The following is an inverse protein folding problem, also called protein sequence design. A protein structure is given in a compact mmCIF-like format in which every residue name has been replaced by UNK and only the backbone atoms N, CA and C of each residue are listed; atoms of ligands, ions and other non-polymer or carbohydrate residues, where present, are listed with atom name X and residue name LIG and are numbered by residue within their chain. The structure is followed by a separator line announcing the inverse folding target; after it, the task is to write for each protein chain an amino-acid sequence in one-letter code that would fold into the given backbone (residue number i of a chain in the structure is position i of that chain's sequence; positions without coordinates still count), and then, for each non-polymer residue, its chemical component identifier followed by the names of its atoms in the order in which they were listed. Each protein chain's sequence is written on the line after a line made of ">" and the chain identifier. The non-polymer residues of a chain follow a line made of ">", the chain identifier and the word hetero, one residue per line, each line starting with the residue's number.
data_IF_966904020647
#
_entry.id   IF_966904020647
#
_cell.length_a   1.000
_cell.length_b   1.000
_cell.length_c   1.000
_cell.angle_alpha   90.00
_cell.angle_beta   90.00
_cell.angle_gamma   90.00
#
_symmetry.space_group_name_H-M   'P 1'
#
loop_
_entity.id
_entity.type
_entity.pdbx_description
1 polymer ?
#
# COMPACT_ATOMS: atom_id res chain seq x y z
N UNK A 1 13.19 -4.88 -22.10
CA UNK A 1 12.59 -3.31 -23.15
C UNK A 1 12.35 -2.23 -21.59
N UNK A 2 12.97 -1.12 -22.11
CA UNK A 2 13.25 -0.31 -21.21
C UNK A 2 14.34 0.56 -20.77
N UNK A 3 15.36 -0.55 -21.00
CA UNK A 3 16.63 -0.26 -20.30
C UNK A 3 17.17 1.27 -21.35
N UNK A 4 18.03 2.35 -20.88
CA UNK A 4 18.70 3.38 -20.85
C UNK A 4 20.14 2.46 -21.76
N UNK A 5 20.47 2.90 -22.92
CA UNK A 5 21.50 2.88 -23.47
C UNK A 5 22.34 3.83 -23.65
N UNK A 6 23.71 3.76 -23.82
CA UNK A 6 24.49 5.23 -23.95
C UNK A 6 25.85 4.69 -24.79
N UNK A 7 26.58 5.42 -25.51
CA UNK A 7 27.72 5.23 -26.49
C UNK A 7 28.21 6.86 -27.18
N UNK A 8 29.37 6.49 -27.20
CA UNK A 8 30.07 7.70 -27.83
C UNK A 8 30.42 7.82 -29.35
N UNK A 9 29.78 9.14 -29.92
CA UNK A 9 30.26 9.24 -31.33
C UNK A 9 31.09 10.04 -31.56
N UNK A 10 32.46 10.05 -31.83
CA UNK A 10 34.09 10.78 -31.06
C UNK A 10 33.92 11.20 -29.71
N UNK A 11 33.40 12.72 -29.32
CA UNK A 11 33.63 13.32 -28.24
C UNK A 11 32.13 13.38 -27.80
N UNK A 12 30.83 13.44 -28.36
CA UNK A 12 29.50 13.27 -27.92
C UNK A 12 29.03 12.17 -27.57
N UNK A 13 28.68 12.19 -26.21
CA UNK A 13 27.58 10.96 -25.52
C UNK A 13 26.23 11.08 -26.16
N UNK A 14 26.00 10.45 -26.61
CA UNK A 14 23.93 9.81 -27.19
C UNK A 14 23.53 8.54 -26.18
N UNK A 15 22.43 8.95 -26.38
CA UNK A 15 21.75 7.99 -25.48
C UNK A 15 19.87 7.57 -26.47
N UNK A 16 19.65 6.22 -25.59
CA UNK A 16 18.49 5.88 -26.42
C UNK A 16 18.07 5.30 -24.83
N UNK A 17 16.47 4.81 -25.28
CA UNK A 17 16.09 3.84 -24.48
C UNK A 17 15.31 2.44 -25.73
N UNK A 18 15.45 1.24 -25.34
CA UNK A 18 15.03 0.30 -25.91
C UNK A 18 13.82 0.01 -25.31
N UNK A 19 12.64 -0.21 -27.00
CA UNK A 19 11.46 -0.22 -27.14
C UNK A 19 11.39 -1.56 -26.99
N UNK A 20 12.09 -2.65 -27.56
CA UNK A 20 12.19 -3.81 -27.87
C UNK A 20 13.70 -4.39 -27.50
N UNK A 21 14.38 -5.65 -26.73
CA UNK A 21 14.91 -6.63 -26.75
C UNK A 21 14.58 -7.81 -26.96
N UNK A 22 15.56 -9.12 -27.86
CA UNK A 22 14.87 -10.05 -28.05
C UNK A 22 16.79 -10.83 -28.19
N UNK A 23 16.80 -12.10 -27.30
CA UNK A 23 18.10 -12.91 -27.67
C UNK A 23 17.71 -13.43 -29.09
N UNK A 24 19.00 -13.90 -29.84
CA UNK A 24 18.96 -14.37 -30.69
C UNK A 24 19.08 -15.95 -30.91
N UNK A 25 17.81 -16.46 -31.34
CA UNK A 25 17.88 -18.07 -30.72
C UNK A 25 19.31 -18.91 -31.51
N UNK A 26 19.53 -18.70 -32.33
CA UNK A 26 20.87 -19.11 -32.46
C UNK A 26 22.38 -19.05 -32.04
N UNK A 27 22.39 -17.48 -31.59
CA UNK A 27 23.45 -17.62 -30.78
C UNK A 27 22.55 -17.12 -29.48
N UNK A 28 23.34 -17.23 -28.19
CA UNK A 28 23.08 -16.32 -27.25
C UNK A 28 23.93 -15.56 -26.70
N UNK A 29 24.40 -14.78 -27.44
CA UNK A 29 25.74 -13.61 -27.31
C UNK A 29 25.21 -13.07 -28.25
N UNK A 30 24.41 -12.83 -28.79
CA UNK A 30 23.46 -11.68 -29.77
C UNK A 30 22.52 -11.15 -29.11
N UNK A 31 21.81 -10.15 -29.16
CA UNK A 31 20.39 -9.41 -28.67
C UNK A 31 20.35 -8.47 -30.10
N UNK A 32 19.07 -8.49 -30.69
CA UNK A 32 18.44 -7.99 -31.23
C UNK A 32 17.57 -6.55 -30.47
N UNK A 33 17.56 -5.47 -30.93
CA UNK A 33 17.42 -4.38 -29.67
C UNK A 33 16.56 -3.20 -30.78
N UNK A 34 15.47 -2.71 -30.67
CA UNK A 34 14.77 -1.85 -31.39
C UNK A 34 14.23 -0.46 -30.46
N UNK A 35 14.18 0.58 -31.00
CA UNK A 35 13.83 2.21 -30.59
C UNK A 35 15.10 2.94 -30.80
N UNK A 36 16.27 2.39 -30.93
CA UNK A 36 17.24 3.17 -31.55
C UNK A 36 17.14 4.30 -32.60
N UNK A 37 17.25 5.76 -32.02
CA UNK A 37 16.64 6.60 -32.73
C UNK A 37 17.43 6.65 -34.57
N UNK A 38 19.06 6.26 -34.48
CA UNK A 38 20.09 6.45 -34.97
C UNK A 38 20.79 4.94 -35.45
N UNK A 39 21.18 4.93 -36.52
CA UNK A 39 22.49 3.81 -36.96
C UNK A 39 23.54 4.04 -36.31
N UNK A 40 23.96 2.73 -35.15
CA UNK A 40 24.66 3.07 -34.57
C UNK A 40 26.23 2.25 -35.44
N UNK A 41 27.34 3.07 -35.43
CA UNK A 41 28.15 2.52 -36.24
C UNK A 41 28.50 1.19 -35.80
N UNK A 42 29.15 0.18 -36.22
CA UNK A 42 29.53 -1.14 -36.10
C UNK A 42 30.93 -1.08 -35.13
N UNK A 43 30.47 -1.86 -33.89
CA UNK A 43 31.64 -1.93 -33.35
C UNK A 43 32.11 -0.77 -32.17
N UNK A 44 31.34 0.01 -32.13
CA UNK A 44 30.96 1.14 -30.88
C UNK A 44 30.38 0.03 -29.84
N UNK A 45 31.16 0.52 -29.24
CA UNK A 45 31.14 0.11 -27.04
C UNK A 45 29.25 0.49 -26.97
N UNK A 46 28.72 0.17 -26.68
CA UNK A 46 27.21 0.11 -26.18
C UNK A 46 27.65 0.08 -24.52
N UNK A 47 27.12 0.80 -23.55
CA UNK A 47 26.91 1.06 -22.14
C UNK A 47 25.61 1.15 -21.63
N UNK A 48 24.88 -0.08 -20.52
CA UNK A 48 23.72 0.34 -20.19
C UNK A 48 23.78 1.27 -18.90
N UNK A 49 22.78 2.41 -18.75
CA UNK A 49 23.06 3.25 -18.01
C UNK A 49 21.96 2.94 -16.94
N UNK A 50 20.41 2.22 -17.46
CA UNK A 50 19.80 1.76 -16.73
C UNK A 50 19.31 0.71 -16.59
N UNK A 51 19.16 -0.29 -15.93
CA UNK A 51 18.29 -1.00 -15.71
C UNK A 51 16.55 -0.92 -15.24
N UNK A 52 15.70 -0.86 -16.20
CA UNK A 52 13.80 -0.80 -15.95
C UNK A 52 13.34 -1.53 -14.77
N UNK A 53 14.00 -2.55 -14.92
CA UNK A 53 13.61 -3.35 -13.66
C UNK A 53 14.10 -3.53 -12.67
N UNK A 54 14.96 -3.30 -12.26
CA UNK A 54 16.05 -3.34 -10.81
C UNK A 54 15.72 -1.75 -10.86
N UNK A 55 15.50 -1.01 -11.23
CA UNK A 55 15.87 0.84 -10.08
C UNK A 55 14.07 0.45 -9.12
N UNK A 56 13.06 -0.18 -10.49
CA UNK A 56 11.27 -0.31 -9.87
C UNK A 56 11.59 -1.07 -8.46
N UNK A 57 12.57 -2.42 -8.76
CA UNK A 57 12.33 -3.26 -7.92
C UNK A 57 12.90 -2.93 -6.31
N UNK A 58 14.26 -2.08 -6.31
CA UNK A 58 14.90 -1.56 -5.11
C UNK A 58 13.96 -0.30 -4.54
N UNK A 59 13.30 0.72 -5.18
CA UNK A 59 12.49 1.43 -4.86
C UNK A 59 10.97 0.99 -4.57
N UNK A 60 10.51 0.01 -4.92
CA UNK A 60 9.41 -0.78 -3.85
C UNK A 60 9.88 -1.84 -2.74
N UNK A 61 11.09 -2.47 -2.86
CA UNK A 61 11.27 -3.00 -2.13
C UNK A 61 11.52 -1.63 -0.42
N UNK A 62 11.97 -1.13 -0.83
CA UNK A 62 12.73 -0.30 0.72
C UNK A 62 11.70 0.38 0.95
N UNK A 63 10.51 1.05 0.19
CA UNK A 63 9.51 1.27 0.79
C UNK A 63 7.85 0.33 1.43
N UNK A 64 8.46 -1.10 1.10
CA UNK A 64 7.94 -1.33 1.91
C UNK A 64 8.29 -2.19 2.70
N UNK A 65 9.36 -2.30 2.89
CA UNK A 65 10.21 -3.02 3.91
C UNK A 65 10.32 -2.00 5.45
N UNK A 66 10.20 -0.33 5.06
CA UNK A 66 10.26 0.65 6.29
C UNK A 66 8.81 1.09 6.71
N UNK A 67 7.73 0.33 6.45
CA UNK A 67 6.26 0.94 6.84
C UNK A 67 6.20 0.06 7.93
N UNK A 68 5.77 1.06 9.16
CA UNK A 68 4.86 0.08 10.49
C UNK A 68 3.84 -0.11 9.92
N UNK A 69 3.77 -1.63 10.79
CA UNK A 69 2.32 -2.26 10.43
C UNK A 69 1.35 -1.76 11.80
N UNK A 70 -0.01 -1.93 11.17
CA UNK A 70 -1.41 -1.19 12.07
C UNK A 70 -2.03 -1.94 11.83
N UNK A 71 -2.97 -2.39 12.73
CA UNK A 71 -4.42 -2.58 13.21
C UNK A 71 -5.41 -1.52 13.02
N UNK A 72 -6.55 -2.44 11.92
CA UNK A 72 -7.36 -1.12 12.39
C UNK A 72 -8.84 -1.85 12.64
N UNK A 73 -9.65 -1.11 13.14
CA UNK A 73 -10.55 -1.77 14.16
C UNK A 73 -11.56 -1.05 13.58
N UNK A 74 -12.50 -1.51 12.72
CA UNK A 74 -13.98 -0.66 12.05
C UNK A 74 -15.49 -1.17 12.70
N UNK A 75 -16.12 0.14 12.38
CA UNK A 75 -16.84 -0.08 13.48
C UNK A 75 -18.68 0.75 12.15
N UNK A 76 -19.67 0.68 12.88
CA UNK A 76 -20.59 1.05 12.45
C UNK A 76 -22.05 0.20 11.44
N UNK A 77 -23.36 1.00 11.94
CA UNK A 77 -24.64 0.74 11.40
C UNK A 77 -25.15 1.65 10.39
N UNK A 78 -26.24 0.85 9.58
CA UNK A 78 -27.08 1.62 8.65
C UNK A 78 -27.72 3.25 9.23
N UNK A 79 -27.52 4.29 8.73
CA UNK A 79 -27.64 5.50 9.69
C UNK A 79 -26.19 6.10 10.69
N UNK A 80 -25.65 5.54 10.34
CA UNK A 80 -24.07 5.83 11.71
C UNK A 80 -22.98 6.45 10.43
N UNK A 81 -22.23 7.26 11.04
CA UNK A 81 -20.75 7.46 10.80
C UNK A 81 -19.86 5.82 10.85
N UNK A 82 -19.19 5.73 9.27
CA UNK A 82 -18.21 4.61 9.46
C UNK A 82 -16.60 5.23 10.51
N UNK A 83 -16.76 4.38 11.51
CA UNK A 83 -15.47 4.90 12.36
C UNK A 83 -14.27 3.79 11.96
N UNK A 84 -13.41 4.68 12.16
CA UNK A 84 -11.95 3.66 12.48
C UNK A 84 -11.35 3.83 13.60
N UNK A 85 -10.75 3.06 14.04
CA UNK A 85 -9.73 3.17 15.68
C UNK A 85 -8.44 2.45 15.40
N UNK A 86 -7.71 2.72 15.65
CA UNK A 86 -6.42 2.36 15.68
C UNK A 86 -5.25 2.90 17.11
N UNK A 87 -4.76 1.91 17.39
CA UNK A 87 -3.66 2.59 18.41
C UNK A 87 -2.10 2.45 17.81
N UNK A 88 -0.92 3.61 17.89
CA UNK A 88 0.06 3.77 17.56
C UNK A 88 1.01 4.72 18.57
N UNK A 89 2.17 3.82 19.25
CA UNK A 89 2.11 4.39 20.11
C UNK A 89 2.07 4.29 21.67
N UNK A 90 0.58 3.38 22.02
CA UNK A 90 0.10 3.99 23.01
C UNK A 90 -1.03 4.49 22.69
N UNK A 91 -1.29 5.38 21.85
CA UNK A 91 -2.01 6.37 21.71
C UNK A 91 -3.76 5.91 20.98
N UNK A 92 -4.43 6.04 21.27
CA UNK A 92 -5.63 5.66 20.39
C UNK A 92 -6.19 6.85 19.72
N UNK A 93 -6.54 6.53 18.35
CA UNK A 93 -6.92 7.24 17.54
C UNK A 93 -8.31 6.77 17.22
N UNK A 94 -9.71 7.60 17.02
CA UNK A 94 -10.75 7.54 16.47
C UNK A 94 -10.94 8.50 15.40
N UNK A 95 -11.53 7.82 14.12
CA UNK A 95 -11.87 8.87 13.34
C UNK A 95 -13.17 8.75 12.45
N UNK A 96 -14.07 9.36 12.52
CA UNK A 96 -15.47 9.06 12.16
C UNK A 96 -15.40 9.59 10.34
N UNK A 97 -16.96 9.26 9.32
CA UNK A 97 -16.55 10.08 8.02
C UNK A 97 -17.50 10.60 8.32
N UNK A 98 -17.89 11.95 7.37
CA UNK A 98 -18.91 12.77 7.88
C UNK A 98 -20.63 12.28 7.04
N UNK A 99 -20.12 11.69 6.20
CA UNK A 99 -21.39 10.56 5.53
C UNK A 99 -21.53 9.28 6.39
N UNK A 100 -23.02 9.32 6.50
CA UNK A 100 -23.91 7.86 7.39
C UNK A 100 -23.49 6.88 6.04
N UNK A 101 -23.78 5.90 6.88
CA UNK A 101 -23.80 4.52 6.23
C UNK A 101 -25.00 3.88 5.70
N UNK A 102 -25.16 3.56 4.85
CA UNK A 102 -26.27 3.21 3.82
C UNK A 102 -27.00 2.29 3.57
N UNK A 103 -27.65 1.65 3.11
CA UNK A 103 -27.89 -0.19 2.95
C UNK A 103 -27.57 -0.31 1.65
N UNK A 104 -26.29 -1.15 1.24
CA UNK A 104 -26.08 -1.47 -0.18
C UNK A 104 -26.78 -2.26 -1.13
N UNK A 105 -27.17 -1.81 -2.16
CA UNK A 105 -28.51 -2.49 -2.98
C UNK A 105 -27.78 -3.55 -3.48
N UNK A 106 -26.41 -4.02 -3.43
CA UNK A 106 -25.33 -4.80 -4.52
C UNK A 106 -24.32 -5.64 -3.31
N UNK A 107 -23.12 -5.20 -3.28
CA UNK A 107 -22.40 -5.65 -3.11
C UNK A 107 -21.94 -4.23 -1.44
N UNK A 108 -22.11 -4.88 0.08
CA UNK A 108 -21.67 -3.97 0.70
C UNK A 108 -20.24 -3.78 0.78
N UNK A 109 -20.18 -2.86 2.12
CA UNK A 109 -18.58 -2.82 2.41
C UNK A 109 -18.53 -3.99 3.54
N UNK A 110 -17.66 -4.85 3.18
CA UNK A 110 -16.84 -5.91 4.12
C UNK A 110 -15.17 -5.47 4.53
N UNK A 111 -14.60 -7.04 4.58
CA UNK A 111 -13.16 -6.58 4.92
C UNK A 111 -12.23 -6.55 4.07
N UNK A 112 -12.80 -7.21 2.40
CA UNK A 112 -12.18 -7.16 1.44
C UNK A 112 -11.92 -5.77 1.14
N UNK A 113 -13.39 -4.63 0.34
CA UNK A 113 -13.13 -3.50 -0.35
C UNK A 113 -12.55 -2.59 0.63
N UNK A 114 -12.31 -2.91 2.19
CA UNK A 114 -11.72 -2.04 3.05
C UNK A 114 -10.01 -2.21 3.18
N UNK A 115 -9.78 -4.04 3.72
CA UNK A 115 -8.43 -3.50 2.91
C UNK A 115 -7.13 -3.71 2.10
N UNK A 116 -8.25 -3.85 0.64
CA UNK A 116 -7.77 -3.11 -0.82
C UNK A 116 -7.54 -1.53 -0.78
N UNK A 117 -8.31 -1.03 0.08
CA UNK A 117 -8.41 0.46 0.01
C UNK A 117 -7.65 0.87 0.87
N UNK A 118 -7.50 0.35 2.15
CA UNK A 118 -6.83 0.64 3.02
C UNK A 118 -4.78 0.14 3.82
N UNK A 119 -4.84 -1.05 2.88
CA UNK A 119 -3.97 -1.67 2.93
C UNK A 119 -2.24 -0.67 2.85
N UNK A 120 -2.31 0.52 2.20
CA UNK A 120 -1.20 1.23 2.46
C UNK A 120 -2.13 2.66 3.02
N UNK A 121 -1.35 3.19 4.05
CA UNK A 121 -1.99 4.53 4.86
C UNK A 121 -0.68 5.58 4.35
N UNK A 122 -0.88 6.61 3.37
CA UNK A 122 0.48 7.04 3.38
C UNK A 122 1.30 6.73 2.93
N UNK A 123 2.57 6.82 3.46
CA UNK A 123 4.07 6.60 3.23
C UNK A 123 4.43 5.97 4.46
N UNK A 124 4.26 5.89 5.32
CA UNK A 124 5.07 5.12 6.55
C UNK A 124 3.94 3.92 6.86
N UNK A 125 2.82 3.63 6.56
CA UNK A 125 1.78 2.81 7.32
C UNK A 125 1.07 1.91 6.72
N UNK A 126 1.12 0.60 7.02
CA UNK A 126 0.53 -0.46 5.71
C UNK A 126 -0.68 -1.15 6.74
N UNK A 127 -1.53 -1.66 6.61
CA UNK A 127 -2.59 -2.00 7.65
C UNK A 127 -2.58 -3.29 7.66
N UNK A 128 -2.07 -4.03 8.67
CA UNK A 128 -1.97 -5.56 9.24
C UNK A 128 -2.63 -6.63 9.17
N UNK A 129 -4.09 -6.15 9.67
CA UNK A 129 -5.43 -6.58 10.13
C UNK A 129 -6.16 -5.48 9.87
N UNK A 130 -7.53 -6.13 9.45
CA UNK A 130 -8.83 -5.21 9.61
C UNK A 130 -10.20 -6.01 10.26
N UNK A 131 -10.33 -5.19 11.52
CA UNK A 131 -11.51 -6.01 12.31
C UNK A 131 -12.52 -5.54 12.28
N UNK A 132 -13.51 -5.87 11.54
CA UNK A 132 -14.76 -5.56 11.28
C UNK A 132 -16.11 -6.26 11.97
N UNK A 133 -15.60 -6.60 13.38
CA UNK A 133 -17.05 -7.43 14.13
C UNK A 133 -17.99 -6.47 14.73
N UNK A 134 -17.66 -5.11 14.62
CA UNK A 134 -18.55 -4.09 15.05
C UNK A 134 -19.12 -3.30 13.76
N UNK A 135 -19.23 -3.89 12.39
CA UNK A 135 -19.44 -3.60 11.24
C UNK A 135 -20.80 -4.15 10.37
N UNK A 136 -21.67 -3.31 10.59
CA UNK A 136 -23.46 -3.79 9.97
C UNK A 136 -22.98 -4.41 8.68
N UNK A 137 -24.02 -5.37 8.28
CA UNK A 137 -23.97 -6.21 6.99
C UNK A 137 -24.56 -5.20 6.06
N UNK A 138 -24.07 -5.41 4.51
CA UNK A 138 -24.73 -4.87 3.55
C UNK A 138 -24.78 -3.11 3.72
N UNK A 139 -23.50 -2.95 4.12
CA UNK A 139 -23.51 -1.28 4.23
C UNK A 139 -22.89 -0.79 2.90
N UNK A 140 -23.02 0.62 2.84
CA UNK A 140 -22.55 1.41 1.34
C UNK A 140 -22.21 2.96 2.03
N UNK A 141 -20.94 2.80 1.69
CA UNK A 141 -20.16 4.59 1.69
C UNK A 141 -19.96 4.70 0.57
N UNK A 142 -19.80 6.01 0.30
CA UNK A 142 -19.12 7.03 -0.99
C UNK A 142 -17.69 6.94 -1.13
N UNK A 143 -17.15 6.43 -2.14
CA UNK A 143 -15.48 6.08 -2.38
C UNK A 143 -14.31 7.38 -2.32
N UNK A 144 -15.37 8.64 -1.93
CA UNK A 144 -14.88 10.07 -1.67
C UNK A 144 -15.01 10.14 -0.60
N UNK A 145 -15.87 9.55 0.35
CA UNK A 145 -16.08 9.14 2.04
C UNK A 145 -14.18 8.53 2.42
N UNK A 146 -14.62 7.47 1.77
CA UNK A 146 -13.48 7.15 1.97
C UNK A 146 -12.19 7.31 1.78
N UNK A 147 -12.02 7.98 0.78
CA UNK A 147 -10.96 8.57 0.47
C UNK A 147 -10.49 9.87 1.16
N UNK A 148 -11.34 10.54 1.79
CA UNK A 148 -11.32 11.54 2.69
C UNK A 148 -10.97 10.97 4.12
N UNK A 149 -11.66 9.72 4.48
CA UNK A 149 -11.09 8.79 5.92
C UNK A 149 -9.59 8.61 5.69
N UNK A 150 -9.05 7.82 4.63
CA UNK A 150 -7.88 7.79 4.09
C UNK A 150 -6.93 8.53 4.97
N UNK A 151 -7.45 9.66 4.10
CA UNK A 151 -5.95 10.98 3.76
C UNK A 151 -5.91 11.19 5.27
N UNK A 152 -7.71 11.19 6.13
CA UNK A 152 -7.83 12.16 7.65
C UNK A 152 -6.59 10.85 8.55
N UNK A 153 -6.49 9.60 8.19
CA UNK A 153 -6.15 8.51 9.16
C UNK A 153 -4.66 8.86 8.86
N UNK A 154 -4.21 9.47 7.45
CA UNK A 154 -2.66 9.62 7.37
C UNK A 154 -2.18 10.36 8.08
N UNK A 155 -3.04 11.79 7.75
CA UNK A 155 -2.31 12.76 8.58
C UNK A 155 -2.55 12.22 10.33
N UNK A 156 -3.24 11.86 10.60
CA UNK A 156 -3.12 11.92 12.04
C UNK A 156 -2.38 11.00 12.49
N UNK A 157 -2.48 9.75 11.84
CA UNK A 157 -1.31 8.93 12.43
C UNK A 157 0.66 9.48 12.00
N UNK A 158 0.54 10.47 11.43
CA UNK A 158 1.98 11.25 11.29
C UNK A 158 2.13 12.49 12.59
N UNK A 159 1.10 12.85 13.11
CA UNK A 159 0.75 13.90 14.26
C UNK A 159 1.06 12.58 15.09
N UNK A 160 0.46 11.81 15.22
CA UNK A 160 0.84 10.58 16.81
C UNK A 160 2.07 10.08 16.79
N UNK A 161 2.88 10.04 15.32
CA UNK A 161 4.43 9.34 15.60
C UNK A 161 5.12 10.56 16.37
N UNK A 162 4.87 11.55 16.29
CA UNK A 162 5.51 12.70 17.26
C UNK A 162 5.64 12.58 18.55
N UNK A 163 4.75 12.26 19.04
CA UNK A 163 4.45 12.28 20.37
C UNK A 163 4.84 10.94 20.79
N UNK A 164 5.49 11.02 22.38
CA UNK A 164 6.13 10.19 23.02
C UNK A 164 5.42 8.85 23.68
N UNK A 165 5.96 7.85 23.75
CA UNK A 165 5.30 6.45 23.70
C UNK A 165 4.88 6.71 25.41
N UNK A 166 3.58 6.46 25.31
CA UNK A 166 2.74 6.54 26.54
C UNK A 166 3.42 5.27 27.25
N UNK A 167 4.52 5.51 28.56
CA UNK A 167 4.38 4.08 29.38
C UNK A 167 3.94 4.01 29.91
N UNK A 168 3.48 3.05 30.11
CA UNK A 168 2.54 2.20 31.50
C UNK A 168 1.21 1.89 31.43
N UNK A 169 0.36 2.25 30.35
CA UNK A 169 -1.18 2.28 30.56
C UNK A 169 -1.59 0.77 30.18
N UNK A 170 -1.50 -0.17 30.91
CA UNK A 170 -1.88 -1.16 30.77
C UNK A 170 -3.43 -1.36 30.21
N UNK A 171 -4.11 -0.62 30.46
CA UNK A 171 -5.46 -0.53 29.98
C UNK A 171 -5.45 -0.77 28.68
N UNK A 172 -4.74 -0.22 27.63
CA UNK A 172 -4.50 -0.23 25.96
C UNK A 172 -4.31 -1.96 25.69
N UNK A 173 -3.46 -2.63 26.60
CA UNK A 173 -3.30 -4.10 26.47
C UNK A 173 -4.50 -4.45 26.60
N UNK A 174 -4.99 -4.58 28.07
CA UNK A 174 -6.59 -5.00 28.25
C UNK A 174 -7.61 -4.47 27.26
N UNK A 175 -7.57 -3.89 26.70
CA UNK A 175 -8.81 -3.30 25.59
C UNK A 175 -8.39 -4.88 24.48
N UNK A 176 -7.20 -4.49 23.94
CA UNK A 176 -6.45 -5.22 22.84
C UNK A 176 -6.80 -6.80 23.11
N UNK A 177 -6.68 -7.14 24.66
CA UNK A 177 -6.60 -9.03 24.83
C UNK A 177 -8.34 -9.06 24.94
N UNK A 178 -8.92 -8.02 25.93
CA UNK A 178 -10.56 -8.40 25.80
C UNK A 178 -11.38 -8.11 24.32
N UNK A 179 -10.81 -7.58 23.62
CA UNK A 179 -11.39 -7.71 21.94
C UNK A 179 -10.82 -8.86 21.06
N UNK A 180 -9.79 -9.64 21.62
CA UNK A 180 -9.37 -11.26 20.97
C UNK A 180 -10.22 -12.21 21.66
N UNK A 181 -9.73 -11.55 23.23
CA UNK A 181 -10.72 -13.08 24.11
C UNK A 181 -12.39 -13.70 23.88
N UNK A 182 -13.19 -11.71 23.54
CA UNK A 182 -14.42 -11.87 23.05
C UNK A 182 -14.47 -12.96 21.81
N UNK A 183 -13.32 -12.53 20.71
CA UNK A 183 -13.53 -13.42 19.39
C UNK A 183 -13.47 -15.07 19.73
N UNK A 184 -12.85 -15.40 20.74
CA UNK A 184 -12.52 -17.05 20.85
C UNK A 184 -13.79 -17.53 22.08
N UNK A 185 -14.53 -16.93 22.48
CA UNK A 185 -15.41 -17.28 23.42
C UNK A 185 -16.87 -17.43 22.39
N UNK A 186 -17.15 -16.52 21.97
CA UNK A 186 -17.91 -16.75 20.65
C UNK A 186 -18.63 -18.07 19.77
N UNK A 187 -16.66 -18.53 19.50
CA UNK A 187 -16.82 -19.77 18.63
C UNK A 187 -16.51 -21.23 19.80
N UNK A 188 -16.78 -21.01 20.55
CA UNK A 188 -16.61 -22.31 21.92
C UNK A 188 -18.32 -22.45 22.35
N UNK A 189 -19.00 -21.88 22.20
CA UNK A 189 -20.80 -21.86 22.40
C UNK A 189 -21.21 -22.42 21.61
N UNK A 190 -20.71 -23.25 20.14
CA UNK A 190 -21.43 -23.85 19.43
C UNK A 190 -20.78 -25.49 19.10
N UNK A 191 -20.76 -25.87 20.42
CA UNK A 191 -20.50 -27.39 19.98
C UNK A 191 -21.14 -27.70 21.46
#
# INVERSE_FOLDING_TARGET
>A
AGDGLFWFEGNEKKGARITFAQTDKMSNNRIWVRGLPFNIPAKTEIRRTSKNDEENWESKWDKSMERRSIDLFWSGYEGTALAVETVINGHKLHLETDELLENAMLKGLDEGPLQEKFSIIGEDYCSKRHITDHLGERLHISASSLKKLKRLLSENLAMLEKLPLLQGDKSIFKFLQEKSNNQIIDKAVLF
#
